data_IF_528364503918
#
_entry.id   IF_528364503918
#
_cell.length_a   1.000
_cell.length_b   1.000
_cell.length_c   1.000
_cell.angle_alpha   90.00
_cell.angle_beta   90.00
_cell.angle_gamma   90.00
#
_symmetry.space_group_name_H-M   'P 1'
#
loop_
_entity.id
_entity.type
_entity.pdbx_description
1 polymer ?
#
# COMPACT_ATOMS: atom_id res chain seq x y z
N UNK A 1 -4.08 -2.13 -11.25
CA UNK A 1 -3.02 -2.86 -11.41
C UNK A 1 -3.75 -3.39 -9.84
N UNK A 2 -3.22 -4.80 -9.35
CA UNK A 2 -3.19 -5.39 -7.86
C UNK A 2 -2.00 -5.68 -7.74
N UNK A 3 -0.79 -5.55 -7.04
CA UNK A 3 -0.06 -6.12 -6.42
C UNK A 3 0.26 -6.20 -5.62
N UNK A 4 0.91 -7.61 -5.66
CA UNK A 4 0.72 -8.59 -4.25
C UNK A 4 -0.89 -9.46 -3.78
N UNK A 5 -1.13 -9.61 -5.51
CA UNK A 5 -2.51 -10.57 -5.76
C UNK A 5 -2.64 -11.25 -4.99
N UNK A 6 -1.88 -12.48 -4.67
CA UNK A 6 -1.75 -13.19 -4.20
C UNK A 6 -2.92 -14.52 -4.64
N UNK A 7 -3.87 -15.47 -3.77
CA UNK A 7 -5.24 -16.03 -4.73
C UNK A 7 -6.38 -15.11 -5.13
N UNK A 8 -6.33 -14.04 -4.69
CA UNK A 8 -7.12 -13.24 -5.95
C UNK A 8 -8.42 -12.96 -5.64
N UNK A 9 -8.76 -13.27 -4.70
CA UNK A 9 -10.52 -13.38 -4.21
C UNK A 9 -11.10 -12.50 -4.60
N UNK A 10 -10.35 -10.56 -4.26
CA UNK A 10 -10.93 -9.48 -4.21
C UNK A 10 -11.42 -9.58 -5.76
N UNK A 11 -9.93 -9.79 -6.55
CA UNK A 11 -9.67 -9.24 -8.01
C UNK A 11 -10.72 -10.03 -8.89
N UNK A 12 -11.18 -11.19 -8.49
CA UNK A 12 -12.39 -11.76 -9.43
C UNK A 12 -13.64 -11.19 -9.11
N UNK A 13 -13.70 -10.93 -7.40
CA UNK A 13 -14.78 -10.29 -7.23
C UNK A 13 -15.13 -8.93 -7.67
N UNK A 14 -14.05 -8.19 -8.26
CA UNK A 14 -13.90 -6.84 -8.82
C UNK A 14 -13.99 -6.80 -9.94
N UNK A 15 -13.25 -7.92 -10.84
CA UNK A 15 -13.53 -8.24 -12.52
C UNK A 15 -15.19 -8.17 -12.62
N UNK A 16 -15.92 -9.14 -11.43
CA UNK A 16 -17.65 -9.74 -11.40
C UNK A 16 -18.24 -8.18 -11.73
N UNK A 17 -17.75 -7.74 -10.56
CA UNK A 17 -18.61 -5.98 -10.36
C UNK A 17 -18.54 -5.32 -11.58
N UNK A 18 -17.22 -5.11 -12.18
CA UNK A 18 -17.10 -3.84 -12.82
C UNK A 18 -17.45 -4.63 -14.21
N UNK A 19 -18.05 -5.32 -14.40
CA UNK A 19 -18.30 -6.16 -16.02
C UNK A 19 -19.39 -6.58 -16.02
N UNK A 20 -20.47 -7.13 -14.75
CA UNK A 20 -21.26 -7.54 -15.10
C UNK A 20 -22.76 -6.53 -14.24
N UNK A 21 -22.43 -6.03 -13.60
CA UNK A 21 -22.65 -4.81 -12.05
C UNK A 21 -22.76 -3.46 -13.32
N UNK A 22 -21.37 -3.42 -13.09
CA UNK A 22 -21.25 -1.70 -13.43
C UNK A 22 -21.28 -1.31 -15.06
N UNK A 23 -21.50 -2.99 -15.90
CA UNK A 23 -20.95 -2.81 -17.15
C UNK A 23 -19.94 -1.51 -18.10
N UNK A 24 -18.87 -1.39 -17.53
CA UNK A 24 -17.52 -0.79 -17.98
C UNK A 24 -16.61 -1.69 -18.55
N UNK A 25 -15.88 -0.81 -19.60
CA UNK A 25 -14.69 -2.01 -20.16
C UNK A 25 -13.58 -1.38 -19.01
N UNK A 26 -12.69 -2.57 -19.08
CA UNK A 26 -11.20 -2.34 -18.21
C UNK A 26 -10.46 -3.37 -18.28
N UNK A 27 -9.58 -3.19 -17.78
CA UNK A 27 -8.33 -4.28 -17.84
C UNK A 27 -7.70 -4.59 -16.36
N UNK A 28 -7.79 -5.60 -16.12
CA UNK A 28 -6.85 -6.04 -14.57
C UNK A 28 -5.57 -6.51 -14.58
N UNK A 29 -4.71 -6.55 -14.46
CA UNK A 29 -3.49 -7.17 -14.31
C UNK A 29 -2.64 -7.80 -12.64
N UNK A 30 -3.01 -8.74 -12.41
CA UNK A 30 -2.77 -8.65 -10.76
C UNK A 30 -1.23 -9.31 -11.23
N UNK A 31 0.04 -8.74 -10.01
CA UNK A 31 1.06 -9.40 -9.83
C UNK A 31 1.54 -9.86 -8.60
N UNK A 32 2.19 -11.05 -8.56
CA UNK A 32 2.38 -12.19 -7.73
C UNK A 32 4.11 -12.58 -7.98
N UNK A 33 4.84 -12.76 -6.60
CA UNK A 33 6.30 -13.64 -6.47
C UNK A 33 5.34 -15.31 -6.71
N UNK A 34 4.58 -15.81 -6.66
CA UNK A 34 4.22 -17.39 -6.57
C UNK A 34 3.50 -17.37 -8.20
N UNK A 35 4.52 -18.14 -8.66
CA UNK A 35 4.39 -18.67 -10.43
C UNK A 35 2.86 -19.39 -10.12
N UNK A 36 2.85 -20.64 -9.18
CA UNK A 36 2.14 -21.72 -9.07
C UNK A 36 0.68 -21.23 -9.00
N UNK A 37 0.10 -19.78 -8.17
CA UNK A 37 -0.91 -19.36 -7.72
C UNK A 37 -1.52 -18.83 -9.04
N UNK A 38 0.01 -17.75 -9.55
CA UNK A 38 -0.75 -17.13 -11.13
C UNK A 38 -0.49 -17.86 -11.87
N UNK A 39 -0.34 -19.45 -12.59
CA UNK A 39 -0.82 -19.96 -12.99
C UNK A 39 -2.28 -20.74 -12.52
N UNK A 40 -2.28 -20.92 -11.70
CA UNK A 40 -3.77 -21.27 -11.16
C UNK A 40 -5.04 -19.74 -11.64
N UNK A 41 -4.87 -18.68 -10.95
CA UNK A 41 -5.17 -17.64 -11.25
C UNK A 41 -5.86 -17.60 -12.37
N UNK A 42 -5.06 -17.64 -13.68
CA UNK A 42 -4.85 -17.87 -15.23
C UNK A 42 -5.86 -18.51 -15.62
N UNK A 43 -5.85 -19.59 -15.04
CA UNK A 43 -7.01 -21.10 -15.36
C UNK A 43 -8.26 -20.80 -15.08
N UNK A 44 -8.54 -20.30 -13.80
CA UNK A 44 -9.81 -19.81 -13.17
C UNK A 44 -10.07 -18.43 -14.18
N UNK A 45 -9.35 -18.04 -14.66
CA UNK A 45 -10.23 -16.66 -15.32
C UNK A 45 -10.15 -17.13 -16.72
N UNK A 46 -9.61 -18.51 -17.33
CA UNK A 46 -10.09 -18.50 -18.27
C UNK A 46 -10.83 -19.25 -18.74
N UNK A 47 -11.60 -20.59 -17.61
CA UNK A 47 -12.66 -20.70 -17.17
C UNK A 47 -13.96 -20.60 -17.29
N UNK A 48 -13.90 -19.12 -16.55
CA UNK A 48 -15.28 -18.18 -16.63
C UNK A 48 -15.27 -16.71 -17.39
N UNK A 49 -14.46 -17.12 -18.62
CA UNK A 49 -14.10 -16.24 -19.92
C UNK A 49 -13.82 -14.75 -19.40
N UNK A 50 -12.79 -14.53 -18.58
CA UNK A 50 -12.64 -13.26 -18.43
C UNK A 50 -11.18 -12.91 -19.12
N UNK A 51 -11.70 -12.46 -20.23
CA UNK A 51 -10.65 -11.82 -21.22
C UNK A 51 -9.51 -10.40 -20.47
N UNK A 52 -9.94 -9.88 -20.14
CA UNK A 52 -9.61 -8.67 -19.13
C UNK A 52 -9.09 -8.54 -18.42
N UNK A 53 -8.80 -9.84 -17.78
CA UNK A 53 -7.71 -10.57 -16.55
C UNK A 53 -7.09 -11.24 -16.69
N UNK A 54 -5.81 -10.53 -16.20
CA UNK A 54 -4.33 -11.40 -16.74
C UNK A 54 -3.69 -10.83 -15.20
N UNK A 55 -2.64 -12.03 -14.84
CA UNK A 55 -2.08 -12.75 -13.63
C UNK A 55 -0.59 -13.00 -13.71
N UNK A 56 0.54 -12.17 -13.39
CA UNK A 56 1.32 -12.14 -14.25
C UNK A 56 2.54 -12.62 -12.81
N UNK A 57 3.30 -13.29 -12.89
CA UNK A 57 4.53 -14.04 -11.66
C UNK A 57 5.89 -12.41 -12.25
N UNK A 58 5.75 -12.11 -11.52
CA UNK A 58 7.82 -10.76 -11.40
C UNK A 58 7.03 -9.82 -10.03
N UNK A 59 8.26 -9.40 -9.60
CA UNK A 59 8.46 -8.58 -8.19
C UNK A 59 8.20 -7.17 -8.96
N UNK A 60 7.42 -6.74 -8.13
CA UNK A 60 6.62 -5.24 -7.75
C UNK A 60 7.56 -4.30 -8.31
N UNK A 61 9.21 -4.61 -8.10
CA UNK A 61 10.21 -3.20 -8.47
C UNK A 61 10.58 -3.46 -9.98
N UNK A 62 10.57 -4.43 -10.09
CA UNK A 62 11.19 -5.04 -12.09
C UNK A 62 10.13 -4.50 -12.71
N UNK A 63 8.37 -4.05 -12.56
CA UNK A 63 7.50 -4.05 -13.34
C UNK A 63 7.33 -2.71 -14.14
N UNK A 64 7.96 -2.80 -15.70
CA UNK A 64 8.05 -1.89 -16.55
C UNK A 64 6.43 -1.95 -17.24
N UNK A 65 5.83 -2.67 -17.42
CA UNK A 65 5.53 -2.88 -18.21
C UNK A 65 3.63 -2.12 -18.98
N UNK A 66 3.38 -1.45 -18.04
CA UNK A 66 2.34 -0.16 -18.17
C UNK A 66 3.47 1.16 -17.52
N UNK A 67 2.38 2.47 -18.47
CA UNK A 67 2.89 4.05 -18.06
C UNK A 67 2.00 4.86 -17.34
N UNK A 68 0.99 4.42 -17.49
CA UNK A 68 -0.37 4.41 -16.93
C UNK A 68 -1.36 3.47 -16.61
N UNK A 69 -2.15 3.73 -15.59
CA UNK A 69 -2.86 3.20 -14.77
C UNK A 69 -3.92 4.04 -14.11
N UNK A 70 -5.06 3.35 -14.24
CA UNK A 70 -6.32 4.34 -13.60
C UNK A 70 -6.26 3.82 -11.88
N UNK A 71 -6.05 3.05 -11.63
CA UNK A 71 -6.12 2.08 -9.89
C UNK A 71 -5.33 1.48 -10.06
N UNK A 72 -4.36 1.89 -8.77
CA UNK A 72 -3.49 0.56 -8.38
C UNK A 72 -3.99 0.36 -6.87
N UNK A 73 -4.16 -0.67 -6.60
CA UNK A 73 -4.85 -1.61 -5.21
C UNK A 73 -3.55 -2.73 -4.82
N UNK A 74 -3.33 -2.78 -3.32
CA UNK A 74 -2.50 -3.43 -3.02
C UNK A 74 -2.78 -3.61 -1.52
N UNK A 75 -3.63 -4.84 -1.28
CA UNK A 75 -4.04 -5.08 0.03
C UNK A 75 -3.79 -6.38 0.92
N UNK A 76 -3.04 -6.72 0.31
CA UNK A 76 -1.78 -7.82 1.32
C UNK A 76 -0.38 -7.95 1.16
N UNK A 77 -0.24 -6.80 0.45
CA UNK A 77 1.38 -6.52 0.58
C UNK A 77 2.29 -5.97 1.45
N UNK A 78 2.70 -6.95 2.67
CA UNK A 78 2.69 -6.67 3.88
C UNK A 78 4.52 -5.51 3.68
N UNK A 79 4.53 -5.14 4.46
CA UNK A 79 6.29 -4.60 4.97
C UNK A 79 6.57 -3.74 3.67
N UNK A 80 7.65 -3.70 3.45
CA UNK A 80 7.91 -3.07 1.89
C UNK A 80 7.22 -2.88 0.91
N UNK A 81 6.89 -3.77 0.52
CA UNK A 81 5.74 -4.62 -0.61
C UNK A 81 4.86 -3.35 -0.94
N UNK A 82 4.30 -2.56 0.33
CA UNK A 82 3.08 -2.00 -0.02
C UNK A 82 3.73 -0.56 -0.40
N UNK A 83 5.25 -0.23 -0.03
CA UNK A 83 6.19 0.75 -0.47
C UNK A 83 6.72 0.64 -1.72
N UNK A 84 6.72 -0.15 -2.24
CA UNK A 84 7.12 -0.39 -3.67
C UNK A 84 5.88 -0.56 -4.46
N UNK A 85 4.83 -0.81 -3.63
CA UNK A 85 3.51 -0.70 -5.12
C UNK A 85 3.25 0.66 -4.92
N UNK A 86 3.08 1.63 -3.46
CA UNK A 86 3.20 2.84 -4.01
C UNK A 86 4.00 3.72 -4.68
N UNK A 87 5.84 3.22 -4.60
CA UNK A 87 6.22 3.73 -5.91
C UNK A 87 6.39 3.63 -7.16
N UNK A 88 5.92 2.28 -7.44
CA UNK A 88 5.48 1.77 -8.60
C UNK A 88 3.81 2.59 -9.18
N UNK A 89 3.28 2.86 -8.48
CA UNK A 89 1.85 3.65 -9.04
C UNK A 89 2.27 5.12 -9.28
N UNK A 90 3.77 5.32 -8.72
CA UNK A 90 3.54 6.66 -8.96
C UNK A 90 4.13 6.78 -10.13
N UNK A 91 5.51 5.94 -10.64
CA UNK A 91 6.09 5.66 -11.53
C UNK A 91 5.25 5.54 -12.97
N UNK A 92 3.67 4.63 -13.14
CA UNK A 92 2.69 4.56 -13.67
C UNK A 92 1.39 5.55 -13.79
N UNK A 93 2.11 6.64 -13.34
CA UNK A 93 0.89 7.80 -13.36
C UNK A 93 -0.32 7.45 -12.62
N UNK A 94 -0.65 6.94 -12.00
CA UNK A 94 -2.05 6.20 -10.91
C UNK A 94 -2.95 7.56 -10.21
N UNK A 95 -3.80 7.34 -11.28
CA UNK A 95 -5.06 8.13 -10.57
C UNK A 95 -5.68 7.90 -8.87
N UNK A 96 -5.46 6.77 -9.50
CA UNK A 96 -5.64 6.54 -7.52
C UNK A 96 -5.13 5.45 -7.04
N UNK A 97 -5.04 5.55 -5.43
CA UNK A 97 -4.04 4.21 -5.01
C UNK A 97 -5.09 3.72 -3.52
N UNK A 98 -5.26 2.56 -3.47
CA UNK A 98 -6.05 1.91 -2.75
C UNK A 98 -4.61 1.10 -1.86
N UNK A 99 -4.30 1.09 -0.29
CA UNK A 99 -3.31 0.43 0.39
C UNK A 99 -3.61 -0.01 1.48
N UNK A 100 -3.93 -1.15 2.06
CA UNK A 100 -4.34 -1.69 3.31
C UNK A 100 -2.73 -2.81 3.61
N UNK A 101 -2.64 -1.51 4.78
CA UNK A 101 -1.12 -2.07 5.22
C UNK A 101 -1.67 -3.26 6.40
N UNK A 102 -1.53 -4.25 5.96
CA UNK A 102 -1.40 -5.64 6.68
C UNK A 102 -0.90 -5.79 7.73
N UNK A 103 0.66 -5.93 7.66
CA UNK A 103 2.11 -6.30 8.80
C UNK A 103 2.73 -5.58 8.43
N UNK A 104 3.55 -4.62 9.61
CA UNK A 104 4.15 -3.58 9.61
C UNK A 104 5.58 -3.54 10.68
N UNK A 105 6.09 -4.63 10.03
CA UNK A 105 7.50 -4.71 11.15
C UNK A 105 8.61 -4.15 11.23
N UNK A 106 8.89 -3.71 9.99
CA UNK A 106 9.74 -3.08 9.44
C UNK A 106 9.99 -1.63 10.37
N UNK A 107 8.86 -0.94 10.57
CA UNK A 107 9.10 0.41 11.01
C UNK A 107 9.53 0.01 12.57
N UNK A 108 8.82 -1.37 13.07
CA UNK A 108 8.85 -1.41 14.15
C UNK A 108 10.00 -1.85 14.67
N UNK A 109 10.72 -2.46 14.11
CA UNK A 109 12.22 -3.09 14.25
C UNK A 109 13.43 -1.75 13.83
N UNK A 110 13.38 -0.77 12.42
CA UNK A 110 13.61 0.10 12.23
C UNK A 110 13.85 0.75 13.90
N UNK A 111 12.74 1.22 14.15
CA UNK A 111 12.47 2.10 15.66
C UNK A 111 13.46 1.67 16.47
N UNK A 112 12.86 0.09 16.98
CA UNK A 112 13.51 -0.62 18.03
C UNK A 112 14.89 -0.62 18.31
N UNK A 113 15.56 -0.67 16.80
CA UNK A 113 16.89 -0.83 16.39
C UNK A 113 17.59 0.66 17.26
N UNK A 114 16.79 1.77 16.97
CA UNK A 114 17.04 3.31 17.39
C UNK A 114 16.81 3.59 18.56
N UNK A 115 17.32 2.68 19.67
CA UNK A 115 16.78 3.52 21.10
C UNK A 115 17.29 4.92 21.61
N UNK A 116 18.11 5.45 20.88
CA UNK A 116 18.63 6.31 20.81
C UNK A 116 17.94 7.86 20.01
N UNK A 117 16.78 7.44 19.39
CA UNK A 117 16.12 8.29 18.85
C UNK A 117 15.25 9.35 19.28
N UNK A 118 14.86 10.35 19.07
CA UNK A 118 13.83 11.71 20.20
C UNK A 118 12.32 10.80 20.54
N UNK A 119 12.08 9.97 19.35
CA UNK A 119 11.12 8.62 20.32
C UNK A 119 11.30 8.33 21.28
N UNK A 120 12.11 7.64 22.11
CA UNK A 120 12.63 6.55 23.00
C UNK A 120 12.83 7.96 23.94
N UNK A 121 13.79 8.98 23.74
CA UNK A 121 13.85 10.41 24.71
C UNK A 121 12.38 10.78 25.26
N UNK A 122 11.89 11.06 24.38
CA UNK A 122 10.14 11.69 24.78
C UNK A 122 9.07 10.73 25.08
N UNK A 123 9.26 9.50 24.48
CA UNK A 123 8.00 8.59 24.57
C UNK A 123 8.40 7.12 25.33
N UNK A 124 9.18 7.15 26.02
CA UNK A 124 9.89 5.89 26.40
C UNK A 124 9.04 5.21 26.93
N UNK A 125 7.83 5.44 27.55
CA UNK A 125 6.66 4.57 28.30
C UNK A 125 6.22 3.59 26.78
N UNK A 126 6.07 4.71 25.91
CA UNK A 126 5.24 3.72 24.51
C UNK A 126 6.22 2.57 24.04
N UNK A 127 7.65 3.05 24.62
CA UNK A 127 8.76 2.16 23.47
C UNK A 127 9.45 0.87 24.71
N UNK A 128 8.80 1.15 25.95
CA UNK A 128 9.19 0.33 26.77
C UNK A 128 8.53 -1.34 26.44
N UNK A 129 7.34 -1.11 25.93
CA UNK A 129 6.39 -1.94 25.64
C UNK A 129 6.19 -2.72 24.51
N UNK A 130 7.13 -3.92 23.76
CA UNK A 130 6.56 -4.10 22.69
C UNK A 130 5.33 -4.23 21.80
N UNK A 131 4.32 -4.43 22.64
CA UNK A 131 3.16 -4.09 21.96
C UNK A 131 2.79 -3.14 21.81
N UNK A 132 2.93 -2.01 22.88
CA UNK A 132 2.56 -0.72 22.24
C UNK A 132 3.66 -0.16 20.90
N UNK A 133 4.90 -0.44 21.21
CA UNK A 133 6.26 -0.48 20.43
C UNK A 133 5.45 -0.39 18.93
N UNK A 134 4.82 -1.70 18.77
CA UNK A 134 4.24 -2.05 17.62
C UNK A 134 3.33 -1.76 16.98
N UNK A 135 2.24 -1.21 17.77
CA UNK A 135 0.96 -0.85 17.40
C UNK A 135 1.18 0.23 16.94
N UNK A 136 2.01 1.47 17.65
CA UNK A 136 2.79 2.65 17.54
C UNK A 136 3.51 2.99 16.14
N UNK A 137 4.22 1.78 15.91
CA UNK A 137 4.54 1.59 14.62
C UNK A 137 4.20 1.28 13.42
N UNK A 138 2.95 0.58 13.81
CA UNK A 138 2.13 0.66 13.00
C UNK A 138 1.33 1.85 11.90
N UNK A 139 1.07 2.83 12.73
CA UNK A 139 0.11 3.67 12.73
C UNK A 139 0.98 4.54 12.23
N UNK A 140 2.40 4.45 12.80
CA UNK A 140 3.39 5.86 11.94
C UNK A 140 3.57 5.05 10.71
N UNK A 141 3.90 3.70 10.20
CA UNK A 141 4.05 3.62 9.42
C UNK A 141 2.83 4.04 7.87
N UNK A 142 1.56 4.03 8.21
CA UNK A 142 0.42 4.47 7.57
C UNK A 142 0.47 5.74 7.80
N UNK A 143 0.79 6.80 8.92
CA UNK A 143 0.85 8.15 8.46
C UNK A 143 2.18 8.72 7.52
N UNK A 144 2.93 8.08 7.75
CA UNK A 144 4.54 8.10 6.61
C UNK A 144 3.92 8.16 5.06
N UNK A 145 3.04 6.79 5.17
CA UNK A 145 2.52 6.45 3.36
C UNK A 145 1.71 7.45 2.84
N UNK A 146 0.90 7.76 3.99
CA UNK A 146 0.07 8.93 3.77
C UNK A 146 0.15 10.30 3.34
N UNK A 147 1.44 10.62 4.40
CA UNK A 147 1.60 12.26 4.28
C UNK A 147 2.64 12.06 2.46
N UNK A 148 3.73 11.32 2.29
CA UNK A 148 4.46 10.73 1.08
C UNK A 148 3.63 10.88 0.23
N UNK A 149 2.28 10.20 -0.07
CA UNK A 149 1.97 10.50 -0.69
C UNK A 149 1.13 11.47 -1.50
N UNK A 150 0.91 12.44 -0.41
CA UNK A 150 0.54 14.10 -0.24
C UNK A 150 1.47 14.71 -0.93
N UNK A 151 2.84 14.64 -0.55
CA UNK A 151 4.18 15.27 -0.70
C UNK A 151 4.11 14.98 -2.48
N UNK A 152 3.39 13.73 -3.20
CA UNK A 152 3.39 13.55 -4.67
C UNK A 152 2.29 13.95 -5.40
N UNK A 153 1.18 14.64 -4.49
CA UNK A 153 0.01 15.24 -5.56
C UNK A 153 -1.16 14.52 -5.07
N UNK A 154 -1.46 13.72 -4.39
CA UNK A 154 -2.55 13.10 -4.05
C UNK A 154 -3.40 13.33 -2.79
N UNK A 155 -4.60 13.60 -2.88
CA UNK A 155 -4.80 13.52 -1.59
C UNK A 155 -5.39 12.10 -0.98
N UNK A 156 -5.69 12.13 0.02
CA UNK A 156 -5.16 10.74 1.09
C UNK A 156 -5.92 11.22 1.87
N UNK A 157 -6.33 9.90 2.32
CA UNK A 157 -7.88 9.53 3.24
C UNK A 157 -7.61 8.71 4.02
N UNK A 158 -6.58 8.03 5.05
CA UNK A 158 -6.93 7.16 5.73
C UNK A 158 -8.38 6.58 6.82
N UNK A 159 -8.70 5.07 6.68
CA UNK A 159 -10.13 5.78 6.76
C UNK A 159 -10.24 3.56 7.17
N UNK A 160 -11.05 3.34 7.96
CA UNK A 160 -11.58 2.19 8.77
C UNK A 160 -12.51 1.50 6.98
N UNK A 161 -12.24 0.33 6.65
CA UNK A 161 -12.73 -0.55 5.54
C UNK A 161 -13.69 -1.17 6.04
N UNK A 162 -13.33 -2.05 6.97
CA UNK A 162 -14.02 -3.50 7.55
C UNK A 162 -13.80 -3.23 9.45
N UNK A 163 -14.93 -3.76 9.38
CA UNK A 163 -15.16 -4.06 10.90
C UNK A 163 -14.55 -4.82 11.47
N UNK A 164 -13.48 -4.21 12.59
CA UNK A 164 -12.75 -5.51 13.52
C UNK A 164 -13.11 -6.76 14.17
N UNK A 165 -14.51 -6.65 13.89
CA UNK A 165 -15.24 -8.28 14.13
C UNK A 165 -14.79 -9.07 13.01
N UNK A 166 -14.37 -8.98 11.59
CA UNK A 166 -13.38 -9.18 11.07
C UNK A 166 -12.08 -9.42 10.48
N UNK A 167 -11.26 -8.64 11.31
CA UNK A 167 -10.11 -8.41 11.25
C UNK A 167 -9.27 -7.33 11.78
N UNK A 168 -8.65 -7.20 13.07
CA UNK A 168 -7.92 -5.57 13.73
C UNK A 168 -7.07 -5.41 12.51
N UNK A 169 -6.69 -5.94 11.53
CA UNK A 169 -6.17 -4.41 10.11
C UNK A 169 -7.27 -4.20 9.39
N UNK A 170 -7.79 -3.31 10.25
CA UNK A 170 -8.77 -2.66 8.73
C UNK A 170 -8.92 -1.02 8.49
N UNK A 171 -7.09 -0.87 8.35
CA UNK A 171 -7.01 0.57 8.25
C UNK A 171 -7.02 0.40 6.49
N UNK A 172 -7.53 1.26 5.60
CA UNK A 172 -7.13 1.59 4.13
C UNK A 172 -6.84 3.30 4.09
N UNK A 173 -5.65 2.84 3.32
CA UNK A 173 -5.03 4.20 2.89
C UNK A 173 -5.94 4.10 1.65
N UNK A 174 -6.41 5.43 1.17
CA UNK A 174 -7.18 5.60 -0.34
C UNK A 174 -6.60 7.45 -0.47
N UNK A 175 -5.62 7.15 -1.94
CA UNK A 175 -5.06 8.37 -2.39
C UNK A 175 -5.83 8.49 -3.67
N UNK A 176 -5.57 9.76 -4.14
CA UNK A 176 -6.19 10.27 -5.38
C UNK A 176 -5.81 11.04 -5.92
N UNK A 177 -5.29 11.20 -7.30
CA UNK A 177 -4.50 12.39 -7.48
C UNK A 177 -4.87 14.06 -7.80
N UNK A 178 -4.59 14.89 -7.03
CA UNK A 178 -4.92 15.70 -7.36
C UNK A 178 -4.39 16.67 -8.68
N UNK A 179 -2.69 16.28 -8.84
CA UNK A 179 -2.12 16.95 -9.70
C UNK A 179 -1.75 18.62 -8.99
N UNK A 180 -1.44 18.79 -7.40
CA UNK A 180 -1.47 19.84 -6.84
C UNK A 180 -1.11 19.50 -5.08
N UNK A 181 0.30 20.01 -4.83
CA UNK A 181 0.51 20.18 -3.47
C UNK A 181 0.20 21.61 -2.83
N UNK A 182 -1.14 21.38 -1.98
CA UNK A 182 -0.85 22.74 -1.09
C UNK A 182 0.14 22.59 -0.27
N UNK A 183 1.17 23.68 0.46
CA UNK A 183 2.26 24.15 1.59
C UNK A 183 3.29 22.93 1.34
N UNK A 184 3.76 22.55 0.11
CA UNK A 184 4.43 21.44 -0.13
C UNK A 184 5.62 21.75 0.98
N UNK A 185 6.38 22.97 1.13
CA UNK A 185 7.79 22.89 1.64
C UNK A 185 7.28 22.75 3.08
N UNK A 186 6.09 23.41 3.67
CA UNK A 186 5.45 22.66 5.03
C UNK A 186 5.25 21.45 5.25
N UNK A 187 4.78 20.90 4.29
CA UNK A 187 4.31 19.29 4.25
C UNK A 187 5.89 18.74 4.55
N UNK A 188 6.84 18.79 3.72
CA UNK A 188 7.78 18.38 3.46
C UNK A 188 8.71 18.27 4.67
N UNK A 189 8.66 19.39 4.99
CA UNK A 189 9.52 19.50 6.51
C UNK A 189 8.46 18.84 7.68
N UNK A 190 7.08 18.76 7.84
CA UNK A 190 6.34 17.80 9.00
C UNK A 190 7.10 16.41 8.43
N UNK A 191 6.87 16.32 7.11
CA UNK A 191 7.37 14.55 7.03
C UNK A 191 8.83 14.70 7.35
N UNK A 192 9.57 15.44 7.24
CA UNK A 192 11.36 15.24 7.39
C UNK A 192 11.13 15.17 9.43
N UNK A 193 10.95 15.71 9.77
CA UNK A 193 10.61 16.20 11.30
C UNK A 193 9.80 14.96 11.78
N UNK A 194 9.00 13.89 11.46
CA UNK A 194 8.63 12.50 11.37
C UNK A 194 9.39 11.45 11.25
N UNK A 195 10.04 11.32 10.39
CA UNK A 195 10.98 10.57 10.02
C UNK A 195 12.38 10.93 10.95
N UNK A 196 12.79 12.16 11.25
CA UNK A 196 14.07 12.39 11.94
C UNK A 196 13.64 12.02 13.78
N UNK A 197 12.24 12.46 13.80
CA UNK A 197 11.79 11.98 15.06
C UNK A 197 11.43 10.33 15.32
N UNK A 198 11.32 9.39 14.21
CA UNK A 198 11.07 7.74 14.49
C UNK A 198 12.40 7.42 14.65
N UNK A 199 13.13 8.37 14.04
CA UNK A 199 14.98 8.28 14.14
C UNK A 199 15.22 6.69 12.80
N UNK A 200 14.51 6.78 11.51
CA UNK A 200 14.96 6.08 11.07
C UNK A 200 14.58 6.22 9.42
N UNK A 201 15.51 5.51 8.75
CA UNK A 201 15.42 6.06 6.95
C UNK A 201 14.67 4.97 6.30
N UNK A 202 13.46 5.39 5.56
CA UNK A 202 12.73 4.49 4.84
C UNK A 202 12.42 4.47 3.50
N UNK A 203 11.70 3.97 2.73
CA UNK A 203 12.29 3.66 1.24
C UNK A 203 11.50 4.78 0.71
N UNK A 204 10.55 5.32 0.90
CA UNK A 204 9.76 6.45 -0.16
C UNK A 204 10.58 7.92 0.95
N UNK A 205 11.12 8.67 -0.01
CA UNK A 205 11.61 9.73 -0.05
C UNK A 205 11.69 11.04 -0.57
#
# INVERSE_FOLDING_TARGET
>A
MDFGCGKSYLTFALYYYLREIKKINFRIIGLDLKEDVMKHCNRIAKELGYTNLEFLTGNIQDFEELKEVDLVFSLHACDNATDYSILKALEMNAKAILAVPCCQHEFFHKINKNKKSPLFETMNLLGKHGLLLERFSSLATDAYRSAFLELKGYRTQVMEFIDMEHTPKNILIKAVYEGRVKNEEKKREEYQKFLDFLGIDPILQ
#
